data_IF_770020562353
#
_entry.id   IF_770020562353
#
_cell.length_a   1.000
_cell.length_b   1.000
_cell.length_c   1.000
_cell.angle_alpha   90.00
_cell.angle_beta   90.00
_cell.angle_gamma   90.00
#
_symmetry.space_group_name_H-M   'P 1'
#
loop_
_entity.id
_entity.type
_entity.pdbx_description
1 polymer ?
#
# COMPACT_ATOMS: atom_id res chain seq x y z
N UNK A 1 -34.81 8.01 72.75
CA UNK A 1 -34.35 6.88 72.36
C UNK A 1 -34.59 6.56 70.34
N UNK A 2 -33.73 7.00 69.95
CA UNK A 2 -33.71 6.55 68.79
C UNK A 2 -33.31 5.74 67.72
N UNK A 3 -33.23 4.63 67.18
CA UNK A 3 -32.77 3.55 66.37
C UNK A 3 -32.34 4.36 65.21
N UNK A 4 -31.18 3.95 64.93
CA UNK A 4 -30.26 4.27 63.44
C UNK A 4 -30.47 3.23 62.38
N UNK A 5 -31.26 2.81 61.29
CA UNK A 5 -31.09 1.45 60.60
C UNK A 5 -29.91 1.94 59.64
N UNK A 6 -28.70 1.04 59.66
CA UNK A 6 -27.38 1.26 59.31
C UNK A 6 -27.58 0.41 58.07
N UNK A 7 -28.06 0.83 56.74
CA UNK A 7 -27.95 0.17 55.31
C UNK A 7 -26.58 -0.45 54.93
N UNK A 8 -26.27 -1.58 55.04
CA UNK A 8 -25.46 -2.51 54.44
C UNK A 8 -25.48 -2.32 52.78
N UNK A 9 -25.16 -1.84 52.07
CA UNK A 9 -24.62 -1.57 50.51
C UNK A 9 -23.68 -2.76 49.98
N UNK A 10 -24.28 -3.82 49.40
CA UNK A 10 -23.06 -4.98 49.34
C UNK A 10 -22.60 -4.49 47.66
N UNK A 11 -21.77 -4.24 47.25
CA UNK A 11 -21.04 -3.60 46.18
C UNK A 11 -21.47 -4.68 44.90
N UNK A 12 -22.24 -4.25 44.11
CA UNK A 12 -22.90 -5.46 42.81
C UNK A 12 -21.43 -5.72 42.13
N UNK A 13 -21.50 -6.77 42.17
CA UNK A 13 -20.30 -7.64 40.69
C UNK A 13 -20.91 -7.32 39.39
N UNK A 14 -20.00 -6.77 39.03
CA UNK A 14 -20.04 -6.03 37.66
C UNK A 14 -20.00 -7.12 36.20
N UNK A 15 -20.78 -8.03 36.32
CA UNK A 15 -20.61 -9.68 35.13
C UNK A 15 -19.83 -8.70 33.78
N UNK A 16 -19.06 -9.01 33.80
CA UNK A 16 -18.15 -9.14 32.53
C UNK A 16 -18.98 -10.13 31.44
N UNK A 17 -19.44 -9.23 30.52
CA UNK A 17 -20.20 -9.70 29.66
C UNK A 17 -19.46 -10.62 28.44
N UNK A 18 -19.66 -11.71 28.08
CA UNK A 18 -19.07 -13.05 27.61
C UNK A 18 -18.51 -12.50 26.00
N UNK A 19 -16.94 -12.62 25.70
CA UNK A 19 -16.59 -12.55 24.87
C UNK A 19 -17.02 -13.26 23.74
N UNK A 20 -17.55 -12.97 22.90
CA UNK A 20 -18.29 -13.62 21.48
C UNK A 20 -17.11 -14.42 21.06
N UNK A 21 -17.04 -15.63 21.06
CA UNK A 21 -16.70 -16.78 20.74
C UNK A 21 -15.96 -16.46 19.62
N UNK A 22 -14.40 -16.00 19.30
CA UNK A 22 -13.92 -16.34 17.48
C UNK A 22 -14.61 -17.35 16.74
N UNK A 23 -14.85 -17.27 15.77
CA UNK A 23 -15.46 -18.53 14.52
C UNK A 23 -14.15 -19.35 14.21
N UNK A 24 -14.13 -20.28 13.50
CA UNK A 24 -12.61 -20.91 13.23
C UNK A 24 -12.22 -20.30 11.65
N UNK A 25 -13.30 -19.38 10.69
CA UNK A 25 -12.88 -18.56 9.64
C UNK A 25 -12.09 -17.49 10.52
N UNK A 26 -12.82 -16.75 11.34
CA UNK A 26 -12.27 -15.46 11.66
C UNK A 26 -10.68 -16.00 11.96
N UNK A 27 -10.36 -16.78 12.71
CA UNK A 27 -8.98 -17.44 13.40
C UNK A 27 -8.32 -17.63 12.12
N UNK A 28 -8.86 -18.60 11.05
CA UNK A 28 -7.55 -18.17 10.15
C UNK A 28 -7.78 -17.52 9.16
N UNK A 29 -8.65 -16.52 9.08
CA UNK A 29 -8.23 -14.81 8.39
C UNK A 29 -7.20 -13.90 8.94
N UNK A 30 -7.33 -14.33 10.41
CA UNK A 30 -6.29 -13.23 11.63
C UNK A 30 -5.20 -13.96 11.44
N UNK A 31 -5.06 -15.47 11.31
CA UNK A 31 -3.70 -15.77 11.39
C UNK A 31 -2.87 -15.49 9.54
N UNK A 32 -3.64 -15.29 8.72
CA UNK A 32 -3.00 -15.58 7.37
C UNK A 32 -2.93 -14.06 7.25
N UNK A 33 -3.98 -12.91 7.83
CA UNK A 33 -3.58 -11.47 7.84
C UNK A 33 -1.75 -11.30 8.50
N UNK A 34 -1.41 -11.90 9.88
CA UNK A 34 -0.28 -12.14 10.34
C UNK A 34 0.84 -12.41 9.70
N UNK A 35 0.44 -13.34 8.79
CA UNK A 35 1.66 -14.20 8.02
C UNK A 35 1.46 -12.90 6.96
N UNK A 36 0.79 -12.56 6.05
CA UNK A 36 1.62 -11.43 5.47
C UNK A 36 1.37 -10.36 5.53
N UNK A 37 1.55 -9.89 6.78
CA UNK A 37 1.86 -8.78 8.09
C UNK A 37 3.62 -8.94 8.29
N UNK A 38 4.25 -9.98 8.66
CA UNK A 38 5.26 -10.52 9.12
C UNK A 38 6.22 -10.83 7.39
N UNK A 39 5.41 -11.71 6.94
CA UNK A 39 6.76 -11.37 5.17
C UNK A 39 6.82 -10.21 4.74
N UNK A 40 5.78 -8.91 5.14
CA UNK A 40 6.43 -7.94 4.36
C UNK A 40 7.30 -7.32 5.18
N UNK A 41 7.40 -7.21 6.64
CA UNK A 41 8.53 -7.44 7.58
C UNK A 41 9.94 -8.02 7.05
N UNK A 42 9.79 -9.32 7.12
CA UNK A 42 11.01 -9.92 6.90
C UNK A 42 11.53 -9.51 4.90
N UNK A 43 10.56 -9.51 4.40
CA UNK A 43 11.08 -8.79 2.98
C UNK A 43 12.02 -7.26 3.41
N UNK A 44 11.55 -6.44 4.13
CA UNK A 44 11.88 -4.81 4.31
C UNK A 44 13.36 -5.25 4.83
N UNK A 45 13.38 -6.48 5.87
CA UNK A 45 14.83 -6.17 6.48
C UNK A 45 15.66 -6.71 5.63
N UNK A 46 15.30 -8.21 5.14
CA UNK A 46 16.09 -9.05 4.37
C UNK A 46 16.61 -9.73 3.37
N UNK A 47 14.95 -8.43 2.56
CA UNK A 47 15.40 -9.06 0.85
C UNK A 47 14.59 -10.11 0.57
N UNK A 48 14.71 -10.02 -0.58
CA UNK A 48 14.10 -11.26 -1.81
C UNK A 48 14.93 -12.30 -1.67
N UNK A 49 16.13 -12.23 -1.85
CA UNK A 49 17.13 -13.02 -1.99
C UNK A 49 17.31 -14.42 -0.55
N UNK A 50 17.27 -13.24 0.14
CA UNK A 50 17.39 -13.81 1.99
C UNK A 50 16.06 -14.22 2.24
N UNK A 51 14.79 -14.08 2.23
CA UNK A 51 13.95 -14.48 2.24
C UNK A 51 13.51 -15.56 2.66
N UNK A 52 13.09 -16.36 4.01
CA UNK A 52 12.89 -17.57 4.12
C UNK A 52 11.28 -17.97 4.88
N UNK A 53 10.43 -18.79 4.77
CA UNK A 53 9.50 -18.94 4.87
C UNK A 53 9.31 -19.47 6.72
N UNK A 54 10.65 -20.15 6.56
CA UNK A 54 10.70 -20.36 8.49
C UNK A 54 10.55 -19.06 9.32
N UNK A 55 11.43 -17.42 8.70
CA UNK A 55 11.52 -16.63 9.44
C UNK A 55 10.39 -15.87 9.39
N UNK A 56 9.71 -15.77 8.45
CA UNK A 56 8.14 -15.45 8.84
C UNK A 56 7.42 -15.81 9.46
N UNK A 57 7.22 -17.57 9.59
CA UNK A 57 6.57 -18.20 10.53
C UNK A 57 6.67 -18.00 12.28
N UNK A 58 8.01 -17.38 12.16
CA UNK A 58 8.88 -17.52 13.40
C UNK A 58 8.06 -15.42 13.73
N UNK A 59 8.22 -15.20 12.67
CA UNK A 59 7.99 -13.54 12.92
C UNK A 59 6.15 -13.33 13.35
N UNK A 60 5.56 -14.15 12.53
CA UNK A 60 4.12 -14.24 12.93
C UNK A 60 3.41 -14.97 14.14
N UNK A 61 4.85 -15.53 15.23
CA UNK A 61 4.45 -16.53 15.89
C UNK A 61 3.51 -17.41 15.73
N UNK A 62 3.78 -18.13 14.88
CA UNK A 62 2.92 -19.16 14.02
C UNK A 62 3.95 -20.08 13.99
N UNK A 63 3.50 -21.69 14.20
CA UNK A 63 4.28 -23.16 13.80
C UNK A 63 4.55 -22.82 11.98
N UNK A 64 5.37 -23.72 11.81
CA UNK A 64 6.00 -24.08 10.57
C UNK A 64 4.80 -24.50 9.52
N UNK A 65 4.55 -25.56 10.36
CA UNK A 65 3.19 -26.08 9.65
C UNK A 65 1.66 -25.19 9.82
N UNK A 66 1.82 -24.71 10.56
CA UNK A 66 0.35 -23.62 10.31
C UNK A 66 0.84 -22.59 9.34
N UNK A 67 2.39 -22.22 8.75
CA UNK A 67 2.54 -21.09 7.86
C UNK A 67 2.51 -22.17 6.60
N UNK A 68 2.72 -23.21 6.29
CA UNK A 68 2.81 -23.84 5.25
C UNK A 68 1.18 -24.41 5.28
N UNK A 69 0.49 -24.90 5.85
CA UNK A 69 -1.19 -24.84 5.77
C UNK A 69 -1.81 -23.85 4.77
N UNK A 70 -1.46 -22.86 5.33
CA UNK A 70 -1.99 -21.24 4.19
C UNK A 70 -0.69 -20.87 3.13
N UNK A 71 0.64 -21.32 3.07
CA UNK A 71 1.51 -21.18 2.09
C UNK A 71 2.40 -22.10 1.57
N UNK A 72 1.84 -22.41 0.63
CA UNK A 72 2.94 -24.31 0.35
C UNK A 72 4.29 -24.00 0.27
N UNK A 73 4.46 -22.79 -0.65
CA UNK A 73 5.63 -22.14 -0.92
C UNK A 73 6.17 -21.12 -1.11
N UNK A 74 7.47 -20.60 -1.02
CA UNK A 74 7.91 -19.52 -0.78
C UNK A 74 7.20 -18.16 -2.16
N UNK A 75 7.58 -18.47 -3.06
CA UNK A 75 6.49 -17.83 -4.67
C UNK A 75 4.79 -17.49 -3.78
N UNK A 76 3.82 -18.42 -3.76
CA UNK A 76 2.82 -18.47 -3.15
C UNK A 76 2.93 -17.28 -2.01
N UNK A 77 3.78 -17.69 -1.15
CA UNK A 77 3.76 -16.71 0.18
C UNK A 77 4.16 -15.23 -0.43
N UNK A 78 5.30 -15.15 -0.79
CA UNK A 78 5.26 -13.66 -1.50
C UNK A 78 4.73 -12.40 -2.48
N UNK A 79 4.13 -13.75 -4.02
CA UNK A 79 2.75 -13.44 -4.38
C UNK A 79 1.17 -13.02 -3.03
N UNK A 80 1.41 -13.77 -2.75
CA UNK A 80 0.03 -13.34 -1.75
C UNK A 80 0.30 -11.93 -0.79
N UNK A 81 2.02 -11.48 -0.29
CA UNK A 81 2.08 -10.79 0.16
C UNK A 81 1.93 -9.65 -0.42
N UNK A 82 2.95 -9.59 -1.73
CA UNK A 82 2.14 -8.05 -2.27
C UNK A 82 0.92 -7.91 -3.19
N UNK A 83 0.15 -8.80 -3.06
CA UNK A 83 -1.51 -8.43 -3.55
C UNK A 83 -1.94 -7.86 -2.48
N UNK A 84 -1.29 -8.59 -1.28
CA UNK A 84 -2.08 -7.78 0.45
C UNK A 84 -2.09 -6.49 0.63
N UNK A 85 -0.63 -6.03 0.15
CA UNK A 85 0.18 -4.96 0.12
C UNK A 85 -0.56 -3.82 -1.05
N UNK A 86 -0.25 -4.25 -2.53
CA UNK A 86 -0.58 -3.41 -3.22
C UNK A 86 -2.37 -3.20 -3.35
N UNK A 87 -3.38 -4.53 -2.96
CA UNK A 87 -4.70 -3.98 -2.24
C UNK A 87 -5.32 -2.64 -1.94
N UNK A 88 -4.44 -2.53 -0.69
CA UNK A 88 -4.83 -1.74 0.54
C UNK A 88 -4.05 -0.13 -0.32
N UNK A 89 -3.15 -0.10 -0.42
CA UNK A 89 -2.47 0.63 -1.13
C UNK A 89 -3.12 1.30 -2.19
N UNK A 90 -3.56 0.54 -3.44
CA UNK A 90 -4.13 1.31 -4.72
C UNK A 90 -5.71 1.52 -4.24
N UNK A 91 -6.15 1.01 -3.81
CA UNK A 91 -7.36 0.98 -3.32
C UNK A 91 -7.95 2.57 -2.96
N UNK A 92 -6.77 2.56 -2.16
CA UNK A 92 -6.72 4.48 -0.93
C UNK A 92 -6.46 5.33 -2.57
N UNK A 93 -5.25 5.15 -2.97
CA UNK A 93 -5.04 5.64 -4.66
C UNK A 93 -6.39 6.02 -5.17
N UNK A 94 -7.21 5.12 -5.58
CA UNK A 94 -8.27 4.80 -6.11
C UNK A 94 -9.29 6.05 -5.69
N UNK A 95 -9.72 5.92 -4.47
CA UNK A 95 -10.37 6.45 -4.01
C UNK A 95 -10.10 7.99 -3.61
N UNK A 96 -9.26 8.27 -3.55
CA UNK A 96 -8.42 9.58 -3.92
C UNK A 96 -9.27 10.73 -4.57
N UNK A 97 -8.79 9.24 -6.09
CA UNK A 97 -8.67 10.50 -7.39
C UNK A 97 -10.23 10.56 -7.19
N UNK A 98 -11.06 9.76 -6.77
CA UNK A 98 -12.44 9.73 -7.00
C UNK A 98 -13.45 11.02 -6.30
N UNK A 99 -12.59 11.58 -5.00
CA UNK A 99 -12.92 11.85 -4.23
C UNK A 99 -12.46 13.28 -4.18
N UNK A 100 -12.03 14.02 -4.81
CA UNK A 100 -11.01 15.65 -5.63
C UNK A 100 -12.18 16.04 -5.21
N UNK A 101 -11.93 17.11 -4.59
CA UNK A 101 -12.93 18.20 -3.71
C UNK A 101 -12.40 19.17 -4.87
N UNK A 102 -13.90 20.24 -5.12
CA UNK A 102 -13.76 21.35 -6.91
C UNK A 102 -12.60 22.29 -5.94
N UNK A 103 -12.12 22.60 -6.31
CA UNK A 103 -10.81 23.50 -6.81
C UNK A 103 -9.41 23.19 -6.03
N UNK A 104 -9.26 21.66 -5.92
CA UNK A 104 -8.25 20.90 -5.58
C UNK A 104 -7.56 20.71 -7.14
N UNK A 105 -5.74 21.05 -7.58
CA UNK A 105 -5.32 20.74 -8.35
C UNK A 105 -5.20 19.02 -9.09
N UNK A 106 -5.91 18.75 -9.59
CA UNK A 106 -5.47 16.96 -9.88
C UNK A 106 -4.24 16.32 -10.40
N UNK A 107 -3.13 17.74 -11.02
CA UNK A 107 -2.02 17.49 -11.10
C UNK A 107 -1.17 17.33 -9.56
N UNK A 108 -1.06 18.33 -8.32
CA UNK A 108 -0.82 18.16 -7.65
C UNK A 108 -1.18 16.36 -6.47
N UNK A 109 -2.47 16.76 -6.75
CA UNK A 109 -3.11 15.25 -5.96
C UNK A 109 -2.41 13.85 -7.04
N UNK A 110 -1.93 14.09 -8.18
CA UNK A 110 -1.35 13.12 -8.84
C UNK A 110 -0.18 12.78 -8.06
N UNK A 111 0.83 14.38 -7.77
CA UNK A 111 2.27 13.94 -7.51
C UNK A 111 2.05 13.83 -6.61
N UNK A 112 1.19 14.33 -5.18
CA UNK A 112 1.63 13.95 -4.00
C UNK A 112 0.99 12.35 -3.58
N UNK A 113 0.04 11.47 -4.64
CA UNK A 113 -0.38 9.71 -4.58
C UNK A 113 1.08 9.78 -4.61
N UNK A 114 1.56 9.79 -6.06
CA UNK A 114 2.44 9.74 -6.31
C UNK A 114 3.82 9.28 -5.63
N UNK A 115 4.26 10.23 -4.54
CA UNK A 115 4.71 10.13 -3.74
C UNK A 115 4.67 9.23 -2.56
N UNK A 116 3.32 9.46 -2.04
CA UNK A 116 3.52 8.45 -1.14
C UNK A 116 3.29 7.21 -1.76
N UNK A 117 2.93 6.17 -3.28
CA UNK A 117 2.98 4.89 -3.28
C UNK A 117 4.97 4.75 -3.55
N UNK A 118 6.05 5.90 -4.55
CA UNK A 118 6.95 5.18 -5.16
C UNK A 118 7.95 5.12 -4.11
N UNK A 119 7.85 6.44 -2.62
CA UNK A 119 8.66 6.55 -1.80
C UNK A 119 7.98 5.26 -0.45
N UNK A 120 7.36 4.45 -0.58
CA UNK A 120 6.94 3.66 0.28
C UNK A 120 8.07 2.48 0.60
N UNK A 121 7.80 1.93 1.17
CA UNK A 121 8.72 0.48 1.57
C UNK A 121 7.80 -0.61 0.75
N UNK A 122 6.48 -0.90 0.50
CA UNK A 122 6.20 -1.30 -0.98
C UNK A 122 6.52 -1.30 -1.89
N UNK A 123 6.73 -0.35 -2.24
CA UNK A 123 7.61 -0.07 -3.74
C UNK A 123 8.64 -0.56 -3.47
N UNK A 124 9.82 -0.50 -2.80
CA UNK A 124 11.10 -0.80 -2.99
C UNK A 124 10.88 -2.21 -2.68
N UNK A 125 10.71 -3.16 -2.21
CA UNK A 125 10.36 -4.60 -2.08
C UNK A 125 9.88 -5.31 -2.89
N UNK A 126 8.82 -4.17 -3.77
CA UNK A 126 8.58 -5.11 -5.03
C UNK A 126 9.84 -4.57 -6.65
N UNK A 127 10.57 -4.16 -6.10
CA UNK A 127 11.59 -3.82 -6.66
C UNK A 127 12.86 -4.93 -6.92
N UNK A 128 12.73 -4.54 -5.47
CA UNK A 128 14.09 -5.66 -4.86
C UNK A 128 13.55 -7.20 -5.90
N UNK A 129 12.18 -7.33 -5.25
CA UNK A 129 11.76 -8.72 -6.07
C UNK A 129 11.39 -8.67 -7.12
N UNK A 130 11.25 -7.69 -8.39
CA UNK A 130 11.43 -7.70 -9.32
C UNK A 130 12.31 -8.02 -10.03
N UNK A 131 13.81 -7.41 -9.47
CA UNK A 131 15.19 -7.65 -9.99
C UNK A 131 16.09 -8.67 -9.48
N UNK A 132 15.57 -9.34 -8.06
CA UNK A 132 15.82 -10.43 -7.38
C UNK A 132 15.59 -11.98 -8.19
N UNK A 133 14.08 -12.07 -8.85
CA UNK A 133 13.45 -12.86 -9.34
C UNK A 133 14.06 -13.65 -10.28
N UNK A 134 14.33 -14.97 -10.46
CA UNK A 134 15.32 -15.98 -11.18
C UNK A 134 14.09 -16.51 -12.39
N UNK A 135 12.76 -17.10 -11.39
CA UNK A 135 11.88 -17.65 -12.31
C UNK A 135 11.02 -16.42 -12.97
N UNK A 136 11.56 -16.62 -14.88
CA UNK A 136 10.90 -16.22 -15.34
C UNK A 136 8.97 -16.07 -15.56
N UNK A 137 8.47 -17.20 -15.16
CA UNK A 137 7.21 -17.54 -14.95
C UNK A 137 6.59 -16.54 -13.88
N UNK A 138 7.57 -16.83 -12.57
CA UNK A 138 6.85 -16.12 -11.45
C UNK A 138 6.92 -14.76 -11.50
N UNK A 139 8.45 -14.28 -12.06
CA UNK A 139 8.23 -12.88 -12.98
C UNK A 139 7.11 -12.06 -13.50
N UNK A 140 6.77 -12.75 -15.14
CA UNK A 140 5.38 -12.28 -15.30
C UNK A 140 4.41 -12.43 -14.85
N UNK A 141 3.68 -13.74 -14.24
CA UNK A 141 3.00 -13.39 -12.73
C UNK A 141 2.81 -11.99 -11.63
N UNK A 142 3.82 -12.16 -11.12
CA UNK A 142 3.62 -11.07 -10.51
C UNK A 142 3.59 -9.88 -10.88
N UNK A 143 4.01 -9.60 -11.89
CA UNK A 143 4.34 -8.19 -12.91
C UNK A 143 2.93 -7.97 -13.53
N UNK A 144 2.23 -8.97 -13.94
CA UNK A 144 0.74 -9.02 -14.35
C UNK A 144 -0.16 -8.65 -13.42
N UNK A 145 0.01 -9.31 -12.01
CA UNK A 145 -0.52 -8.72 -10.25
C UNK A 145 -0.18 -7.19 -10.60
N UNK A 146 0.86 -6.93 -10.04
CA UNK A 146 1.06 -5.33 -9.99
C UNK A 146 0.71 -4.58 -11.03
N UNK A 147 0.47 -4.78 -12.02
CA UNK A 147 0.00 -4.05 -13.38
C UNK A 147 -1.55 -4.13 -12.80
N UNK A 148 -2.06 -5.04 -12.92
CA UNK A 148 -3.93 -5.17 -12.60
C UNK A 148 -4.19 -4.39 -11.87
N UNK A 149 -3.69 -4.76 -10.61
CA UNK A 149 -4.05 -3.95 -8.89
C UNK A 149 -3.82 -2.10 -9.80
N UNK A 150 -3.15 -1.70 -10.68
CA UNK A 150 -2.12 -0.40 -10.72
C UNK A 150 -3.41 0.45 -11.73
N UNK A 151 -4.05 -0.45 -12.56
CA UNK A 151 -4.71 0.39 -13.63
C UNK A 151 -5.95 0.69 -13.12
N UNK A 152 -6.70 0.36 -11.84
CA UNK A 152 -7.88 0.87 -11.46
C UNK A 152 -7.61 2.40 -11.08
N UNK A 153 -6.69 2.44 -10.42
CA UNK A 153 -6.21 3.78 -9.82
C UNK A 153 -5.24 4.93 -10.93
N UNK A 154 -4.82 4.40 -11.67
CA UNK A 154 -4.15 5.16 -12.65
C UNK A 154 -5.47 5.32 -13.84
N UNK A 155 -6.59 5.08 -14.26
CA UNK A 155 -7.38 5.23 -14.67
C UNK A 155 -8.99 6.23 -13.86
N UNK A 156 -8.66 6.23 -12.89
CA UNK A 156 -9.36 7.30 -11.87
C UNK A 156 -8.62 8.96 -11.92
N UNK A 157 -6.71 8.69 -11.96
CA UNK A 157 -6.28 9.73 -12.20
C UNK A 157 -6.44 10.74 -13.48
N UNK A 158 -6.25 9.35 -14.59
CA UNK A 158 -6.35 10.12 -15.52
C UNK A 158 -8.09 11.06 -15.72
N UNK A 159 -9.02 9.85 -15.60
CA UNK A 159 -10.16 10.93 -15.33
C UNK A 159 -10.57 12.41 -14.62
N UNK A 160 -9.59 12.12 -13.33
CA UNK A 160 -9.41 13.66 -13.37
C UNK A 160 -8.88 14.57 -13.70
N UNK A 161 -8.06 14.40 -14.45
CA UNK A 161 -7.06 14.80 -15.21
C UNK A 161 -7.93 15.66 -16.25
N UNK A 162 -8.93 14.43 -17.00
CA UNK A 162 -9.81 15.27 -18.05
C UNK A 162 -10.55 15.92 -17.63
N UNK A 163 -11.28 15.64 -16.60
CA UNK A 163 -12.45 16.42 -15.83
C UNK A 163 -11.80 17.80 -15.33
N UNK A 164 -10.56 18.10 -15.22
CA UNK A 164 -9.89 19.79 -14.83
C UNK A 164 -9.80 20.44 -16.24
N UNK A 165 -10.33 19.80 -17.19
CA UNK A 165 -9.90 20.19 -19.05
C UNK A 165 -8.54 20.13 -19.49
N UNK A 166 -7.71 19.04 -19.14
CA UNK A 166 -7.05 18.91 -20.20
C UNK A 166 -7.72 17.76 -21.37
N UNK A 167 -7.30 17.88 -22.33
CA UNK A 167 -7.65 16.32 -23.39
C UNK A 167 -7.57 14.96 -22.84
N UNK A 168 -8.15 14.06 -23.15
CA UNK A 168 -7.56 12.77 -22.98
C UNK A 168 -6.69 12.38 -23.45
N UNK A 169 -5.49 12.49 -24.58
CA UNK A 169 -4.22 12.61 -24.61
C UNK A 169 -3.41 12.97 -23.90
N UNK A 170 -3.52 14.60 -23.98
CA UNK A 170 -3.06 15.53 -22.94
C UNK A 170 -2.86 14.81 -21.26
N UNK A 171 -3.92 14.27 -20.48
CA UNK A 171 -4.00 14.01 -19.44
C UNK A 171 -3.65 12.39 -19.60
N UNK A 172 -3.25 11.94 -20.54
CA UNK A 172 -2.36 10.40 -20.53
C UNK A 172 -1.07 10.76 -20.41
N UNK A 173 -1.00 11.65 -21.49
CA UNK A 173 0.65 11.77 -21.25
C UNK A 173 1.46 12.60 -20.20
N UNK A 174 1.10 13.64 -19.25
CA UNK A 174 1.07 14.11 -17.97
C UNK A 174 0.85 13.39 -16.96
N UNK A 175 0.30 12.25 -16.79
CA UNK A 175 -0.35 11.38 -15.54
C UNK A 175 1.07 10.31 -16.32
N UNK A 176 1.37 9.74 -17.82
CA UNK A 176 2.51 9.06 -17.63
C UNK A 176 4.05 9.39 -17.11
N UNK A 177 4.15 11.05 -17.19
CA UNK A 177 5.27 11.64 -17.31
C UNK A 177 5.17 11.72 -15.65
N UNK A 178 4.17 12.20 -15.35
CA UNK A 178 4.38 12.49 -13.84
C UNK A 178 4.71 11.35 -12.58
N UNK A 179 3.76 10.37 -12.95
CA UNK A 179 4.56 9.03 -12.13
C UNK A 179 5.79 8.44 -12.65
N UNK A 180 6.65 8.71 -14.11
CA UNK A 180 7.85 8.50 -14.11
C UNK A 180 8.75 9.23 -13.79
N UNK A 181 8.77 10.39 -13.38
CA UNK A 181 9.66 11.53 -13.08
C UNK A 181 9.35 11.13 -11.16
N UNK A 182 7.70 10.72 -10.50
CA UNK A 182 8.21 10.77 -9.29
C UNK A 182 8.80 8.98 -8.49
N UNK A 183 8.47 8.04 -9.88
CA UNK A 183 9.26 6.99 -9.23
C UNK A 183 10.90 7.00 -9.90
N UNK A 184 10.99 7.98 -10.90
CA UNK A 184 12.93 8.13 -11.10
C UNK A 184 13.55 8.72 -9.98
N UNK A 185 12.65 9.69 -9.51
CA UNK A 185 13.44 10.08 -8.12
C UNK A 185 13.15 9.18 -7.05
N UNK A 186 12.21 8.37 -6.53
CA UNK A 186 12.14 7.39 -5.84
C UNK A 186 13.16 6.61 -5.73
N UNK A 187 13.70 5.53 -7.43
CA UNK A 187 14.90 5.37 -7.29
C UNK A 187 16.01 5.56 -7.14
N UNK A 188 16.31 7.16 -7.40
CA UNK A 188 17.32 7.86 -7.15
C UNK A 188 17.92 7.77 -5.95
N UNK A 189 16.88 7.94 -5.23
CA UNK A 189 16.93 7.83 -3.40
C UNK A 189 17.79 7.26 -3.20
N UNK A 190 17.57 6.00 -3.54
CA UNK A 190 18.61 4.64 -3.15
C UNK A 190 20.23 5.14 -3.22
N UNK A 191 20.73 5.58 -4.07
CA UNK A 191 22.22 6.44 -4.17
C UNK A 191 22.61 7.83 -3.41
N UNK A 192 21.07 8.30 -4.32
CA UNK A 192 21.36 10.13 -3.95
C UNK A 192 20.09 10.59 -3.42
N UNK A 193 19.79 10.63 -1.70
CA UNK A 193 19.15 10.88 -1.00
C UNK A 193 18.91 12.96 -0.78
N UNK A 194 18.10 13.72 -1.78
CA UNK A 194 18.33 14.79 -1.67
C UNK A 194 16.93 15.50 -1.85
N UNK A 195 15.97 15.44 -0.61
CA UNK A 195 14.84 15.35 -0.73
C UNK A 195 14.04 17.31 -1.15
N UNK A 196 14.86 17.73 -0.87
CA UNK A 196 14.58 19.56 -1.08
C UNK A 196 14.42 19.62 -2.47
N UNK A 197 15.99 18.38 -3.07
CA UNK A 197 16.08 18.90 -4.79
C UNK A 197 14.63 18.09 -5.34
N UNK A 198 14.36 17.32 -4.73
CA UNK A 198 12.97 16.37 -4.99
C UNK A 198 11.81 17.13 -4.92
N UNK A 199 11.36 17.98 -3.96
CA UNK A 199 10.94 19.05 -3.66
C UNK A 199 10.18 19.58 -5.12
N UNK A 200 11.60 20.79 -5.34
CA UNK A 200 12.13 21.89 -6.09
C UNK A 200 11.76 21.01 -7.94
N UNK A 201 12.30 19.89 -8.01
CA UNK A 201 12.28 19.10 -9.78
C UNK A 201 10.21 19.21 -9.35
N UNK A 202 9.98 18.22 -8.36
CA UNK A 202 8.44 18.23 -8.80
C UNK A 202 7.38 20.04 -9.09
N UNK A 203 7.96 20.84 -8.10
CA UNK A 203 7.77 22.01 -8.42
C UNK A 203 7.68 22.59 -9.95
N UNK A 204 9.08 22.66 -10.56
CA UNK A 204 9.35 22.85 -11.75
C UNK A 204 8.81 22.06 -12.47
N UNK A 205 8.50 20.49 -12.44
CA UNK A 205 7.80 19.79 -13.65
C UNK A 205 6.11 20.25 -13.35
N UNK A 206 5.40 20.63 -12.60
CA UNK A 206 4.13 21.31 -12.25
C UNK A 206 4.17 22.89 -13.35
N UNK A 207 5.17 23.51 -12.72
CA UNK A 207 4.93 25.00 -13.92
C UNK A 207 5.12 24.57 -15.10
N UNK A 208 6.03 23.40 -15.86
CA UNK A 208 5.75 23.02 -17.35
C UNK A 208 4.88 22.62 -17.71
N UNK A 209 4.06 21.51 -16.78
CA UNK A 209 2.70 21.28 -17.43
C UNK A 209 1.64 22.55 -17.50
N UNK A 210 1.58 23.67 -16.45
CA UNK A 210 0.78 24.18 -16.70
C UNK A 210 1.33 25.30 -17.67
N UNK A 211 2.29 25.81 -17.69
CA UNK A 211 2.88 26.05 -18.96
C UNK A 211 2.09 25.79 -20.67
N UNK A 212 2.09 24.17 -20.46
CA UNK A 212 2.42 23.24 -21.52
C UNK A 212 0.21 23.07 -21.79
N UNK A 213 -0.48 23.25 -20.85
CA UNK A 213 -1.94 23.59 -21.00
C UNK A 213 -2.43 24.99 -21.02
N UNK A 214 -1.77 25.54 -20.56
CA UNK A 214 -1.96 27.20 -21.02
C UNK A 214 -1.43 27.49 -22.83
N UNK A 215 -0.92 26.78 -23.37
CA UNK A 215 -0.69 26.74 -24.50
C UNK A 215 -1.09 26.05 -25.43
N UNK A 216 -1.86 24.81 -24.62
CA UNK A 216 -3.10 23.96 -25.82
C UNK A 216 -4.50 24.40 -25.96
N UNK A 217 -4.81 25.99 -25.15
CA UNK A 217 -6.23 25.90 -25.05
C UNK A 217 -6.31 27.36 -25.87
#
# INVERSE_FOLDING_TARGET
MSLSATTDERPQKRTRAPKKRRTQAQRTRETRTRILDAAVEVLRKKGYAHFRTADVAKAAGVSRGAQLHHFKTKEKLVFATMEHVFHNVLATSQVRARTLKRGEDPLERVIADGREFFFSTPFFISLDIATSINSARFRKQLMAMVRNARLPAERAWHQALVASGMSEKVADDVLWLTLGLVRGLAVRMLWQNEPERFDRLLALWRTIVEGYIGKSR
#
